data_IF_090432809950
#
_entry.id   IF_090432809950
#
_cell.length_a   1.000
_cell.length_b   1.000
_cell.length_c   1.000
_cell.angle_alpha   90.00
_cell.angle_beta   90.00
_cell.angle_gamma   90.00
#
_symmetry.space_group_name_H-M   'P 1'
#
loop_
_entity.id
_entity.type
_entity.pdbx_description
1 polymer ?
#
# COMPACT_ATOMS: atom_id res chain seq x y z
N UNK A 1 1.80 -13.57 3.81
CA UNK A 1 2.87 -12.59 4.53
C UNK A 1 3.86 -11.94 3.71
N UNK A 2 4.50 -10.82 3.75
CA UNK A 2 4.95 -10.32 2.47
C UNK A 2 6.63 -10.39 3.71
N UNK A 3 7.55 -11.27 2.51
CA UNK A 3 8.91 -10.97 3.00
C UNK A 3 9.80 -9.83 3.17
N UNK A 4 10.96 -9.98 3.33
CA UNK A 4 11.54 -8.70 3.37
C UNK A 4 11.98 -7.98 1.96
N UNK A 5 12.23 -9.22 1.15
CA UNK A 5 12.90 -8.67 0.10
C UNK A 5 11.38 -8.03 -1.17
N UNK A 6 10.21 -8.38 -0.63
CA UNK A 6 9.09 -7.94 -1.13
C UNK A 6 8.91 -7.02 -0.55
N UNK A 7 8.77 -6.44 1.00
CA UNK A 7 8.70 -5.19 1.59
C UNK A 7 9.60 -4.16 0.48
N UNK A 8 11.05 -4.55 -0.03
CA UNK A 8 12.05 -3.44 -0.30
C UNK A 8 11.52 -3.10 -1.64
N UNK A 9 10.95 -4.17 -2.70
CA UNK A 9 10.97 -4.14 -3.72
C UNK A 9 9.65 -3.13 -4.16
N UNK A 10 8.77 -3.28 -2.90
CA UNK A 10 7.73 -2.95 -3.19
C UNK A 10 7.50 -1.06 -2.61
N UNK A 11 8.15 -0.90 -1.90
CA UNK A 11 8.74 0.59 -1.34
C UNK A 11 9.58 0.88 -1.78
N UNK A 12 10.60 0.66 -2.63
CA UNK A 12 11.55 1.08 -3.25
C UNK A 12 10.83 2.56 -4.58
N UNK A 13 9.61 2.00 -4.72
CA UNK A 13 8.98 3.45 -5.82
C UNK A 13 8.18 4.00 -4.87
N UNK A 14 8.34 5.33 -5.45
CA UNK A 14 7.81 6.81 -4.50
C UNK A 14 6.64 7.08 -4.94
N UNK A 15 6.08 6.46 -6.02
CA UNK A 15 4.34 6.48 -6.19
C UNK A 15 3.87 5.69 -4.99
N UNK A 16 4.54 4.70 -5.00
CA UNK A 16 3.78 3.57 -3.89
C UNK A 16 3.64 3.91 -2.75
N UNK A 17 4.85 4.50 -2.23
CA UNK A 17 5.10 5.46 -0.96
C UNK A 17 3.98 6.27 -0.64
N UNK A 18 3.64 7.20 -1.80
CA UNK A 18 2.74 7.76 -1.66
C UNK A 18 1.01 7.41 -1.49
N UNK A 19 0.64 5.97 -2.29
CA UNK A 19 -0.20 5.62 -2.07
C UNK A 19 -0.64 4.96 -0.91
N UNK A 20 0.18 5.15 -0.02
CA UNK A 20 0.44 4.25 1.29
C UNK A 20 -0.08 5.31 2.33
N UNK A 21 0.87 6.30 2.45
CA UNK A 21 0.33 7.66 2.99
C UNK A 21 -0.67 7.85 3.00
N UNK A 22 -1.67 8.01 1.77
CA UNK A 22 -2.75 8.21 2.26
C UNK A 22 -4.00 6.95 2.37
N UNK A 23 -3.21 5.92 2.41
CA UNK A 23 -4.40 4.43 2.61
C UNK A 23 -4.11 4.70 4.35
N UNK A 24 -2.68 4.88 4.90
CA UNK A 24 -2.83 5.06 6.23
C UNK A 24 -3.76 5.39 6.83
N UNK A 25 -4.31 6.98 6.06
CA UNK A 25 -5.48 7.82 7.09
C UNK A 25 -6.43 7.18 6.62
N UNK A 26 -7.11 6.78 6.24
CA UNK A 26 -8.24 5.90 5.44
C UNK A 26 -8.28 5.20 4.39
N UNK A 27 -9.40 4.14 3.85
CA UNK A 27 -9.69 3.72 2.67
C UNK A 27 -10.08 4.91 1.78
N UNK A 28 -9.41 4.71 0.64
CA UNK A 28 -9.42 5.44 -0.43
C UNK A 28 -10.06 4.49 -1.69
N UNK A 29 -11.19 5.00 -2.74
CA UNK A 29 -10.77 4.69 -3.73
C UNK A 29 -10.07 4.46 -5.41
N UNK A 30 -9.61 4.10 -6.18
CA UNK A 30 -8.17 4.06 -6.83
C UNK A 30 -8.89 5.96 -7.81
N UNK A 31 -10.06 6.46 -7.95
CA UNK A 31 -9.99 7.66 -8.57
C UNK A 31 -9.81 8.28 -7.73
N UNK A 32 -9.71 8.44 -6.64
CA UNK A 32 -9.94 9.66 -5.08
C UNK A 32 -8.17 9.26 -4.92
N UNK A 33 -7.09 8.56 -5.18
CA UNK A 33 -6.11 8.68 -5.31
C UNK A 33 -4.98 9.09 -6.32
N UNK A 34 -5.79 8.82 -7.31
CA UNK A 34 -5.42 9.48 -8.96
C UNK A 34 -5.84 10.86 -8.96
N UNK A 35 -6.66 11.66 -8.74
CA UNK A 35 -7.25 12.58 -8.43
C UNK A 35 -5.96 13.67 -7.56
N UNK A 36 -5.70 12.71 -6.28
CA UNK A 36 -4.96 13.45 -5.44
C UNK A 36 -3.42 13.50 -5.48
N UNK A 37 -3.43 12.52 -5.99
CA UNK A 37 -2.01 12.46 -6.55
C UNK A 37 -1.31 12.86 -8.32
N UNK A 38 -2.64 13.30 -8.66
CA UNK A 38 -1.87 13.84 -10.08
C UNK A 38 -1.55 12.69 -10.93
N UNK A 39 -1.97 11.53 -10.98
CA UNK A 39 -1.66 10.68 -11.99
C UNK A 39 -3.17 9.78 -13.07
N UNK A 40 -2.50 9.15 -13.09
CA UNK A 40 -4.19 8.21 -14.10
C UNK A 40 -4.20 7.13 -13.21
N UNK A 41 -5.68 7.04 -13.24
CA UNK A 41 -5.90 5.97 -12.93
C UNK A 41 -5.32 4.33 -12.68
N UNK A 42 -5.20 4.34 -14.13
CA UNK A 42 -4.30 2.86 -14.62
C UNK A 42 -3.57 2.94 -14.22
N UNK A 43 -2.44 3.88 -13.37
CA UNK A 43 -1.01 3.89 -13.18
C UNK A 43 -1.64 3.48 -11.26
N UNK A 44 -2.56 3.97 -10.65
CA UNK A 44 -3.13 3.66 -9.52
C UNK A 44 -3.09 2.69 -9.08
N UNK A 45 -4.19 1.68 -10.48
CA UNK A 45 -4.43 0.26 -10.46
C UNK A 45 -3.14 -0.72 -10.63
N UNK A 46 -2.64 -0.54 -11.27
CA UNK A 46 -1.31 -1.22 -11.52
C UNK A 46 -0.52 -1.13 -10.05
N UNK A 47 -0.37 -0.22 -9.72
CA UNK A 47 0.42 -0.34 -8.01
C UNK A 47 -0.31 -0.80 -6.82
N UNK A 48 -1.71 -0.27 -6.62
CA UNK A 48 -2.63 -1.39 -5.89
C UNK A 48 -2.55 -2.65 -6.03
N UNK A 49 -2.56 -3.15 -7.40
CA UNK A 49 -2.49 -4.59 -7.10
C UNK A 49 -1.49 -5.30 -6.83
N UNK A 50 0.03 -4.86 -7.12
CA UNK A 50 1.25 -5.02 -6.60
C UNK A 50 1.28 -4.76 -5.04
N UNK A 51 0.68 -4.51 -4.30
CA UNK A 51 0.30 -3.86 -3.24
C UNK A 51 -0.41 -5.04 -2.57
N UNK A 52 -0.99 -5.26 -3.37
CA UNK A 52 -2.35 -6.18 -2.67
C UNK A 52 -1.37 -7.86 -2.79
N UNK A 53 -0.89 -7.94 -3.96
CA UNK A 53 -0.20 -9.14 -3.77
C UNK A 53 0.88 -9.28 -2.78
N UNK A 54 1.70 -8.29 -2.22
CA UNK A 54 2.46 -8.20 -0.79
C UNK A 54 1.66 -8.14 -0.07
N UNK A 55 0.75 -7.95 -0.25
CA UNK A 55 -0.50 -8.00 1.39
C UNK A 55 -0.12 -6.75 2.00
N UNK A 56 0.41 -5.59 1.69
CA UNK A 56 0.29 -4.53 1.89
C UNK A 56 -0.92 -3.86 2.24
N UNK A 57 -2.35 -3.50 1.34
CA UNK A 57 -3.50 -3.35 1.02
C UNK A 57 -4.45 -4.58 0.95
N UNK A 58 -5.29 -4.29 1.41
CA UNK A 58 -6.76 -5.26 0.89
C UNK A 58 -7.35 -4.24 0.16
N UNK A 59 -8.56 -5.31 -0.79
CA UNK A 59 -9.76 -4.52 -1.54
C UNK A 59 -11.07 -4.81 -0.62
N UNK A 60 -12.10 -4.13 -0.78
CA UNK A 60 -13.15 -4.70 0.05
C UNK A 60 -14.10 -3.83 -1.36
N UNK A 61 -15.29 -4.97 -1.82
CA UNK A 61 -16.28 -4.07 -2.37
C UNK A 61 -17.42 -3.46 -1.79
N UNK A 62 -17.91 -2.64 -2.51
CA UNK A 62 -18.87 -1.62 -1.37
C UNK A 62 -20.10 -1.97 -2.57
N UNK A 63 -21.36 -2.36 -2.34
CA UNK A 63 -22.67 -2.18 -3.03
C UNK A 63 -23.01 -0.62 -3.79
N UNK A 64 -23.53 -0.50 -4.56
CA UNK A 64 -23.17 0.87 -5.26
C UNK A 64 -25.37 1.27 -4.56
N UNK A 65 -25.31 1.78 -3.99
CA UNK A 65 -26.54 3.08 -3.65
C UNK A 65 -27.52 2.98 -4.65
N UNK A 66 -27.04 3.65 -6.07
CA UNK A 66 -27.72 3.59 -7.24
C UNK A 66 -27.85 2.37 -8.10
N UNK A 67 -27.66 1.34 -7.56
CA UNK A 67 -28.04 -0.09 -8.16
C UNK A 67 -26.81 -0.41 -9.51
N UNK A 68 -25.40 0.67 -9.66
CA UNK A 68 -24.99 0.34 -10.60
C UNK A 68 -23.45 -0.96 -9.88
N UNK A 69 -22.92 -1.25 -10.73
CA UNK A 69 -21.59 -1.98 -10.54
C UNK A 69 -21.22 -1.57 -9.13
N UNK A 70 -20.65 -2.75 -8.26
CA UNK A 70 -20.02 -2.51 -6.86
C UNK A 70 -18.79 -1.55 -7.01
N UNK A 71 -18.40 -0.89 -5.93
CA UNK A 71 -16.97 0.22 -5.96
C UNK A 71 -16.15 -0.79 -5.34
N UNK A 72 -15.04 -0.60 -5.82
CA UNK A 72 -13.46 -1.16 -5.00
C UNK A 72 -12.90 -0.27 -4.15
N UNK A 73 -12.47 -0.54 -2.72
CA UNK A 73 -11.87 0.62 -2.13
C UNK A 73 -11.00 -0.21 -1.70
N UNK A 74 -10.59 0.61 -1.10
CA UNK A 74 -8.89 -0.34 -0.54
C UNK A 74 -8.21 0.21 0.64
N UNK A 75 -7.66 -0.58 1.62
CA UNK A 75 -7.02 0.21 2.69
C UNK A 75 -5.98 -0.58 2.69
N UNK A 76 -5.03 -0.53 3.72
CA UNK A 76 -3.70 -0.68 4.88
C UNK A 76 -4.56 -1.91 5.34
N UNK A 77 -3.54 -3.58 5.34
CA UNK A 77 -3.81 -3.97 5.68
C UNK A 77 -3.15 -4.83 7.10
N UNK A 78 -1.49 -4.01 7.29
CA UNK A 78 -1.07 -4.48 8.12
C UNK A 78 0.32 -3.59 8.52
N UNK A 79 0.48 -3.76 9.96
CA UNK A 79 1.35 -2.70 10.62
C UNK A 79 2.50 -3.60 10.83
N UNK A 80 3.95 -2.88 10.06
CA UNK A 80 5.27 -3.25 10.11
C UNK A 80 6.32 -2.07 10.48
N UNK A 81 7.32 -1.86 10.23
CA UNK A 81 8.41 -1.39 10.61
C UNK A 81 9.62 -2.29 9.59
N UNK A 82 10.26 -1.32 9.04
CA UNK A 82 11.20 -1.98 8.34
C UNK A 82 13.03 -0.74 8.33
N UNK A 83 13.49 -1.07 8.77
CA UNK A 83 14.69 -0.99 9.76
C UNK A 83 15.90 -1.42 8.84
N UNK A 84 16.83 -0.30 8.55
CA UNK A 84 17.99 0.07 7.57
C UNK A 84 18.99 0.64 8.61
N UNK A 85 20.23 -0.21 8.99
CA UNK A 85 20.94 0.69 9.90
C UNK A 85 22.44 0.05 9.39
N UNK A 86 23.15 1.18 8.94
CA UNK A 86 24.28 1.80 8.03
C UNK A 86 25.21 2.23 8.72
N UNK A 87 26.66 1.77 9.42
CA UNK A 87 28.22 2.72 9.79
C UNK A 87 28.78 1.73 9.38
N UNK A 88 30.46 2.19 9.80
CA UNK A 88 31.35 1.29 9.40
C UNK A 88 31.26 -0.10 10.41
N UNK A 89 31.54 -1.45 10.22
CA UNK A 89 31.61 -2.65 10.61
C UNK A 89 29.69 -2.25 11.61
N UNK A 90 29.04 -2.07 10.48
CA UNK A 90 27.55 -2.28 10.86
C UNK A 90 26.50 -2.10 9.28
N UNK A 91 26.38 -3.11 8.88
CA UNK A 91 25.00 -2.93 7.77
C UNK A 91 23.91 -4.16 8.31
N UNK A 92 22.74 -3.57 8.56
CA UNK A 92 21.60 -4.50 9.08
C UNK A 92 20.14 -3.94 8.48
N UNK A 93 19.41 -4.77 7.96
CA UNK A 93 18.17 -4.82 7.63
C UNK A 93 16.81 -6.05 8.32
N UNK A 94 16.15 -5.06 9.14
CA UNK A 94 15.33 -5.59 9.50
C UNK A 94 13.80 -5.70 9.41
N UNK A 95 12.75 -6.30 9.28
CA UNK A 95 11.58 -6.18 9.10
C UNK A 95 11.13 -6.56 10.25
N UNK A 96 9.69 -6.26 10.84
CA UNK A 96 8.96 -6.33 12.23
C UNK A 96 7.83 -6.30 11.48
N UNK A 97 6.53 -6.85 11.74
CA UNK A 97 5.56 -6.96 11.98
C UNK A 97 5.15 -6.20 13.20
N UNK A 98 4.14 -5.10 13.14
CA UNK A 98 3.70 -4.61 14.49
C UNK A 98 2.62 -5.50 14.72
N UNK A 99 2.29 -4.97 16.10
CA UNK A 99 0.80 -5.72 16.78
C UNK A 99 -0.44 -4.40 15.90
N UNK A 100 -1.11 -4.96 16.12
CA UNK A 100 -2.22 -4.29 15.58
C UNK A 100 -3.01 -3.45 16.61
N UNK A 101 -2.79 -1.84 16.78
CA UNK A 101 -3.27 -1.35 17.43
C UNK A 101 -4.33 -0.43 17.60
#
# INVERSE_FOLDING_TARGET
MSDLETALSLLQNKLRRQILERLVREPHYPMQLANLLGVSQQAIVKHLKELERGNFVMKMKLPSEKGGPPRTIYSVQQSMSLRIDLGPDLFSVEQRSLPAG
#
